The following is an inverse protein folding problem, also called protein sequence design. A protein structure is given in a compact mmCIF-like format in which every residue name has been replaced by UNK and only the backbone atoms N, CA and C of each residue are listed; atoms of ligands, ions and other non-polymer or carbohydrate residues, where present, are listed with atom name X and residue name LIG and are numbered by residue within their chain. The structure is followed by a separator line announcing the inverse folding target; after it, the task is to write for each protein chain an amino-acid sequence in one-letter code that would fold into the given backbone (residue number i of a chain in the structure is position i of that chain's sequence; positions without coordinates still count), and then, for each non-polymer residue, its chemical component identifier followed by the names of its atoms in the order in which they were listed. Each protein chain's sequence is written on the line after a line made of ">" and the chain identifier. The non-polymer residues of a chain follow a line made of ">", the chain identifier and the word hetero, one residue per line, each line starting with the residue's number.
data_IF_074218930035
#
_entry.id   IF_074218930035
#
_cell.length_a   1.000
_cell.length_b   1.000
_cell.length_c   1.000
_cell.angle_alpha   90.00
_cell.angle_beta   90.00
_cell.angle_gamma   90.00
#
_symmetry.space_group_name_H-M   'P 1'
#
loop_
_entity.id
_entity.type
_entity.pdbx_description
1 polymer ?
#
# COMPACT_ATOMS: atom_id res chain seq x y z
N UNK A 1 -32.58 39.40 3.54
CA UNK A 1 -33.49 38.24 3.65
C UNK A 1 -33.82 37.32 2.56
N UNK A 2 -33.08 36.02 3.11
CA UNK A 2 -32.72 35.15 2.87
C UNK A 2 -34.16 33.93 2.06
N UNK A 3 -34.26 34.28 0.74
CA UNK A 3 -35.56 33.03 0.09
C UNK A 3 -35.08 32.21 0.07
N UNK A 4 -35.38 31.15 0.91
CA UNK A 4 -34.66 29.46 0.87
C UNK A 4 -35.96 29.33 -0.05
N UNK A 5 -35.92 28.73 -1.30
CA UNK A 5 -36.86 27.67 -2.53
C UNK A 5 -36.54 26.73 -1.61
N UNK A 6 -38.36 26.74 -1.65
CA UNK A 6 -39.30 25.21 -0.95
C UNK A 6 -37.83 23.68 -1.32
N UNK A 7 -37.61 23.30 -2.58
CA UNK A 7 -36.63 22.51 -3.07
C UNK A 7 -35.61 22.00 -2.63
N UNK A 8 -34.87 23.47 -1.65
CA UNK A 8 -33.36 23.05 -0.95
C UNK A 8 -33.73 22.31 0.99
N UNK A 9 -35.25 23.07 0.88
CA UNK A 9 -35.90 22.62 2.39
C UNK A 9 -35.65 21.26 2.35
N UNK A 10 -36.24 20.79 1.15
CA UNK A 10 -36.52 19.05 1.13
C UNK A 10 -34.75 18.22 0.90
N UNK A 11 -34.31 18.51 0.26
CA UNK A 11 -32.68 18.29 0.35
C UNK A 11 -32.16 18.37 1.70
N UNK A 12 -32.49 19.45 2.33
CA UNK A 12 -31.34 19.71 3.75
C UNK A 12 -32.20 18.84 4.67
N UNK A 13 -33.58 18.23 4.41
CA UNK A 13 -34.42 17.06 5.41
C UNK A 13 -33.89 16.15 5.14
N UNK A 14 -33.64 15.61 3.72
CA UNK A 14 -33.30 14.05 3.42
C UNK A 14 -32.16 14.15 4.01
N UNK A 15 -30.89 15.19 3.75
CA UNK A 15 -29.82 14.96 3.98
C UNK A 15 -29.63 14.67 5.94
N UNK A 16 -30.38 15.35 6.29
CA UNK A 16 -29.91 15.28 7.85
C UNK A 16 -30.75 13.85 8.18
N UNK A 17 -31.58 12.96 7.74
CA UNK A 17 -32.14 12.19 7.94
C UNK A 17 -30.78 10.89 7.70
N UNK A 18 -30.81 11.18 6.34
CA UNK A 18 -29.65 9.97 6.40
C UNK A 18 -28.42 10.09 6.77
N UNK A 19 -27.81 11.39 7.26
CA UNK A 19 -26.79 11.30 8.01
C UNK A 19 -27.29 10.87 9.62
N UNK A 20 -27.90 11.06 10.33
CA UNK A 20 -28.76 10.59 11.19
C UNK A 20 -28.69 8.75 11.13
N UNK A 21 -29.45 8.33 10.15
CA UNK A 21 -29.11 6.84 10.10
C UNK A 21 -27.84 6.10 10.20
N UNK A 22 -26.92 6.84 9.23
CA UNK A 22 -25.93 6.50 8.91
C UNK A 22 -24.87 6.37 10.34
N UNK A 23 -24.98 7.86 11.12
CA UNK A 23 -24.27 7.79 12.79
C UNK A 23 -25.12 6.36 13.44
N UNK A 24 -26.15 6.37 13.50
CA UNK A 24 -26.59 5.32 14.48
C UNK A 24 -26.42 3.88 14.19
N UNK A 25 -26.40 3.25 12.77
CA UNK A 25 -26.03 2.44 12.38
C UNK A 25 -24.35 2.20 12.62
N UNK A 26 -23.37 3.42 12.96
CA UNK A 26 -22.37 3.20 13.42
C UNK A 26 -21.96 3.07 14.45
N UNK A 27 -22.98 3.28 15.23
CA UNK A 27 -22.49 2.99 17.13
C UNK A 27 -22.94 1.44 17.07
N UNK A 28 -23.98 1.24 16.70
CA UNK A 28 -24.22 -0.17 17.08
C UNK A 28 -23.11 -0.98 16.17
N UNK A 29 -22.45 -1.16 15.12
CA UNK A 29 -21.23 -1.32 14.84
C UNK A 29 -20.24 -1.82 15.91
N UNK A 30 -19.61 -0.32 16.26
CA UNK A 30 -18.66 -0.77 17.20
C UNK A 30 -18.99 -0.76 18.41
N UNK A 31 -19.99 -1.13 19.19
CA UNK A 31 -20.38 -2.01 20.20
C UNK A 31 -19.98 -3.13 20.16
N UNK A 32 -20.74 -3.97 19.55
CA UNK A 32 -20.48 -4.89 19.13
C UNK A 32 -18.83 -5.69 18.93
N UNK A 33 -18.04 -4.94 18.47
CA UNK A 33 -16.55 -5.15 18.37
C UNK A 33 -15.80 -5.52 19.73
N UNK A 34 -16.38 -4.38 20.42
CA UNK A 34 -15.77 -4.37 22.33
C UNK A 34 -15.86 -5.53 22.92
N UNK A 35 -17.58 -6.58 22.59
CA UNK A 35 -17.51 -7.57 23.58
C UNK A 35 -16.96 -8.62 23.03
N UNK A 36 -16.43 -8.92 22.04
CA UNK A 36 -15.56 -10.16 21.64
C UNK A 36 -13.97 -9.84 22.62
N UNK A 37 -13.55 -8.67 23.37
CA UNK A 37 -12.44 -8.83 24.24
C UNK A 37 -12.41 -9.46 25.39
N UNK A 38 -13.78 -9.47 25.72
CA UNK A 38 -13.44 -10.39 27.27
C UNK A 38 -13.17 -11.70 27.33
N UNK A 39 -12.23 -12.52 26.53
CA UNK A 39 -11.78 -13.95 26.30
C UNK A 39 -11.08 -13.81 27.89
N UNK A 40 -11.48 -14.90 28.74
CA UNK A 40 -11.29 -14.94 29.84
C UNK A 40 -9.63 -15.47 29.72
N UNK A 41 -8.43 -14.83 30.87
CA UNK A 41 -7.38 -14.60 30.46
C UNK A 41 -6.87 -16.21 30.80
N UNK A 42 -6.14 -16.93 30.36
CA UNK A 42 -5.63 -18.45 30.40
C UNK A 42 -4.83 -18.20 31.00
N UNK A 43 -4.58 -18.95 32.02
CA UNK A 43 -3.79 -19.12 33.39
C UNK A 43 -1.99 -19.11 32.79
N UNK A 44 -1.68 -18.06 33.23
CA UNK A 44 0.06 -17.84 32.59
C UNK A 44 0.94 -18.82 32.55
N UNK A 45 1.50 -19.25 31.34
CA UNK A 45 2.13 -20.82 31.50
C UNK A 45 3.26 -20.51 32.14
N UNK A 46 3.16 -21.83 33.28
CA UNK A 46 4.41 -21.85 33.87
C UNK A 46 5.71 -21.87 33.22
N UNK A 47 6.49 -21.23 33.21
CA UNK A 47 8.42 -21.05 32.74
C UNK A 47 9.05 -22.10 33.81
N UNK A 48 9.02 -23.60 33.27
CA UNK A 48 9.65 -24.54 33.59
C UNK A 48 11.17 -24.05 32.82
N UNK A 49 12.62 -23.31 33.76
CA UNK A 49 13.72 -22.88 33.48
C UNK A 49 14.38 -23.95 32.65
N UNK A 50 14.70 -24.37 31.44
CA UNK A 50 15.23 -24.76 30.64
C UNK A 50 16.85 -24.36 30.74
N UNK A 51 17.30 -25.00 31.78
CA UNK A 51 18.91 -24.75 31.51
C UNK A 51 19.72 -25.25 30.29
N UNK A 52 19.94 -24.29 29.35
CA UNK A 52 20.23 -23.73 28.46
C UNK A 52 22.15 -24.53 28.49
N UNK A 53 22.52 -25.44 28.58
CA UNK A 53 23.68 -25.80 28.13
C UNK A 53 24.53 -25.55 26.96
N UNK A 54 25.44 -25.16 27.15
CA UNK A 54 26.53 -24.45 25.92
C UNK A 54 26.72 -25.46 25.17
N UNK A 55 26.66 -25.22 23.98
CA UNK A 55 27.35 -26.18 22.84
C UNK A 55 28.81 -25.89 22.96
N UNK A 56 29.53 -26.99 22.39
CA UNK A 56 30.83 -27.11 22.45
C UNK A 56 31.08 -26.12 21.12
N UNK A 57 32.42 -25.68 20.93
CA UNK A 57 33.21 -24.55 20.21
C UNK A 57 33.58 -26.45 18.90
N UNK A 58 32.49 -25.81 17.55
CA UNK A 58 32.70 -26.28 16.44
C UNK A 58 34.02 -26.15 15.80
N UNK A 59 35.21 -26.82 15.11
CA UNK A 59 36.39 -26.36 14.28
C UNK A 59 35.82 -26.26 13.01
N UNK A 60 36.01 -24.77 12.75
CA UNK A 60 35.85 -24.38 10.92
C UNK A 60 37.20 -25.10 10.57
N UNK A 61 36.71 -25.64 9.56
CA UNK A 61 37.38 -26.36 8.28
C UNK A 61 37.68 -25.37 6.98
N UNK A 62 38.55 -24.60 7.07
CA UNK A 62 38.99 -24.13 5.68
C UNK A 62 38.70 -25.07 4.31
N UNK A 63 37.89 -24.84 2.93
CA UNK A 63 37.85 -25.17 2.17
C UNK A 63 38.26 -24.65 0.94
N UNK A 64 39.79 -25.04 0.57
CA UNK A 64 39.93 -24.15 -0.44
C UNK A 64 39.21 -24.33 -1.68
N UNK A 65 38.72 -23.50 -2.71
CA UNK A 65 37.98 -23.73 -3.79
C UNK A 65 39.30 -23.44 -4.62
N UNK A 66 39.56 -23.96 -5.96
CA UNK A 66 40.50 -24.27 -6.81
C UNK A 66 39.64 -22.94 -7.77
N UNK A 67 40.66 -21.93 -8.46
CA UNK A 67 40.41 -21.28 -9.32
C UNK A 67 40.63 -22.16 -10.59
N UNK A 68 39.29 -22.91 -11.56
CA UNK A 68 39.61 -23.26 -12.63
C UNK A 68 39.06 -22.53 -14.05
N UNK A 69 40.04 -21.92 -14.79
CA UNK A 69 39.65 -21.07 -15.74
C UNK A 69 39.85 -21.75 -17.44
N UNK A 70 38.64 -21.60 -17.99
CA UNK A 70 39.01 -21.73 -19.41
C UNK A 70 37.15 -21.34 -20.21
N UNK A 71 37.43 -20.17 -21.07
CA UNK A 71 36.98 -20.33 -22.57
C UNK A 71 35.31 -20.74 -22.11
N UNK A 72 34.57 -20.27 -23.32
CA UNK A 72 35.15 -19.50 -25.04
C UNK A 72 33.53 -18.77 -25.20
N UNK A 73 33.92 -17.83 -26.45
CA UNK A 73 33.15 -17.31 -27.31
C UNK A 73 31.47 -17.66 -27.44
N UNK A 74 30.89 -16.07 -27.60
CA UNK A 74 29.68 -16.20 -28.73
C UNK A 74 29.44 -15.21 -29.43
N UNK A 75 30.20 -14.32 -30.71
CA UNK A 75 29.70 -13.82 -30.98
C UNK A 75 29.04 -14.02 -31.93
N UNK A 76 27.67 -13.39 -32.10
CA UNK A 76 26.80 -13.84 -33.19
C UNK A 76 25.80 -12.34 -33.38
N UNK A 77 26.57 -11.35 -33.99
CA UNK A 77 25.74 -10.50 -34.29
C UNK A 77 24.58 -10.69 -35.05
N UNK A 78 23.37 -9.77 -34.68
CA UNK A 78 22.19 -9.71 -35.47
C UNK A 78 21.62 -8.77 -35.39
N UNK A 79 22.13 -7.19 -35.79
CA UNK A 79 21.19 -5.88 -35.78
C UNK A 79 20.24 -5.95 -36.75
N UNK A 80 18.69 -6.40 -35.86
CA UNK A 80 17.79 -6.36 -36.79
C UNK A 80 17.24 -4.87 -36.95
N UNK A 81 17.88 -4.03 -37.56
CA UNK A 81 17.53 -2.45 -37.89
C UNK A 81 15.68 -2.75 -38.31
N UNK A 82 14.93 -2.33 -37.15
CA UNK A 82 13.46 -2.48 -37.09
C UNK A 82 12.74 -0.91 -36.76
N UNK A 83 12.86 -0.14 -37.80
CA UNK A 83 11.65 0.98 -37.43
C UNK A 83 11.44 1.81 -36.25
N UNK A 84 11.99 2.89 -36.38
CA UNK A 84 12.18 3.90 -35.38
C UNK A 84 10.57 4.48 -35.83
N UNK A 85 9.35 3.30 -34.88
CA UNK A 85 7.86 3.85 -34.41
C UNK A 85 8.21 5.19 -33.40
N UNK A 86 8.25 6.07 -33.69
CA UNK A 86 7.84 7.21 -32.97
C UNK A 86 7.33 6.99 -31.42
N UNK A 87 8.13 6.77 -30.23
CA UNK A 87 7.05 6.28 -29.08
C UNK A 87 5.90 7.21 -28.67
N UNK A 88 4.90 6.21 -28.76
CA UNK A 88 3.59 7.10 -28.85
C UNK A 88 3.39 7.59 -27.19
N UNK A 89 3.47 9.09 -27.68
CA UNK A 89 3.29 10.04 -26.49
C UNK A 89 2.09 10.07 -25.93
N UNK A 90 0.68 9.04 -26.29
CA UNK A 90 -0.12 8.28 -25.84
C UNK A 90 0.31 7.46 -24.51
N UNK A 91 1.48 6.82 -24.67
CA UNK A 91 1.79 5.50 -23.86
C UNK A 91 1.97 6.25 -22.15
N UNK A 92 2.92 7.66 -22.50
CA UNK A 92 3.38 8.01 -21.44
C UNK A 92 2.08 8.78 -20.06
N UNK A 93 1.11 7.99 -20.82
CA UNK A 93 -0.19 8.91 -19.32
C UNK A 93 -0.42 7.90 -18.39
N UNK A 94 0.72 6.31 -18.60
CA UNK A 94 0.38 5.49 -17.91
C UNK A 94 1.88 5.10 -16.52
N UNK A 95 2.31 5.84 -16.75
CA UNK A 95 3.71 5.44 -16.32
C UNK A 95 3.54 5.77 -14.64
N UNK A 96 3.85 5.36 -13.78
CA UNK A 96 4.52 5.66 -12.24
C UNK A 96 5.76 6.46 -12.31
N UNK A 97 5.25 7.84 -11.58
CA UNK A 97 6.30 8.24 -11.40
C UNK A 97 6.72 9.34 -9.94
N UNK A 98 7.85 9.56 -9.46
CA UNK A 98 8.11 9.92 -8.01
C UNK A 98 8.66 11.31 -8.86
N UNK A 99 7.18 12.56 -8.80
CA UNK A 99 7.45 13.53 -9.33
C UNK A 99 8.95 14.15 -8.06
N UNK A 100 9.58 14.91 -8.84
CA UNK A 100 10.89 15.54 -8.12
C UNK A 100 11.78 14.39 -7.06
N UNK A 101 11.55 13.28 -7.34
CA UNK A 101 12.35 12.60 -6.32
C UNK A 101 11.40 13.01 -4.58
N UNK A 102 9.82 13.14 -4.77
CA UNK A 102 9.37 14.18 -3.31
C UNK A 102 9.40 12.23 -2.65
N UNK A 103 9.91 11.35 -2.19
CA UNK A 103 9.94 10.42 -1.07
C UNK A 103 10.96 10.24 -0.06
N UNK A 104 9.94 10.45 1.26
CA UNK A 104 11.00 10.02 2.29
C UNK A 104 10.27 8.38 3.13
N UNK A 105 11.27 7.75 3.83
CA UNK A 105 10.93 6.15 4.51
C UNK A 105 9.55 6.67 4.96
N UNK A 106 8.61 5.80 4.54
CA UNK A 106 6.96 5.40 4.72
C UNK A 106 5.85 6.67 4.23
N UNK A 107 6.75 8.02 3.85
CA UNK A 107 5.97 8.36 3.09
C UNK A 107 6.22 8.90 1.56
N UNK A 108 5.46 8.15 0.21
CA UNK A 108 6.14 8.12 -0.97
C UNK A 108 5.29 9.33 -1.84
N UNK A 109 5.42 10.07 -2.91
CA UNK A 109 4.21 10.54 -3.45
C UNK A 109 4.36 9.95 -4.85
N UNK A 110 3.16 9.72 -5.69
CA UNK A 110 3.24 8.62 -6.83
C UNK A 110 2.33 9.33 -7.28
N UNK A 111 2.72 9.94 -8.78
CA UNK A 111 1.83 9.95 -10.12
C UNK A 111 1.27 8.78 -10.52
N UNK A 112 0.03 8.51 -11.20
CA UNK A 112 -0.37 7.32 -11.83
C UNK A 112 -0.21 5.99 -11.03
N UNK A 113 -0.83 6.30 -9.99
CA UNK A 113 -0.60 4.82 -8.60
C UNK A 113 -1.75 3.95 -9.44
N UNK A 114 -1.87 2.71 -9.65
CA UNK A 114 -2.94 1.99 -9.92
C UNK A 114 -3.40 0.76 -8.64
N UNK A 115 -4.39 0.72 -8.50
CA UNK A 115 -4.62 -0.36 -7.38
C UNK A 115 -6.04 -1.56 -7.99
N UNK A 116 -5.83 -2.70 -8.03
CA UNK A 116 -6.50 -3.72 -8.65
C UNK A 116 -6.65 -4.83 -6.81
N UNK A 117 -7.74 -5.47 -6.97
CA UNK A 117 -7.90 -6.69 -5.76
C UNK A 117 -6.78 -6.09 -4.77
N UNK A 118 -7.19 -4.86 -4.12
CA UNK A 118 -5.90 -4.52 -2.80
C UNK A 118 -4.56 -4.46 -2.70
N UNK A 119 -4.15 -4.53 -4.24
CA UNK A 119 -2.68 -4.74 -4.25
C UNK A 119 -2.34 -3.38 -5.46
N UNK A 120 -1.21 -2.44 -4.54
CA UNK A 120 -0.71 -1.25 -5.49
C UNK A 120 0.38 -2.10 -6.73
N UNK A 121 -0.07 -1.23 -7.92
CA UNK A 121 0.92 -1.37 -8.83
C UNK A 121 1.67 -0.07 -9.22
N UNK A 122 2.85 -0.07 -9.29
CA UNK A 122 3.73 0.55 -9.86
C UNK A 122 3.91 0.43 -11.24
N UNK A 123 3.62 1.00 -12.14
CA UNK A 123 3.54 0.68 -13.70
C UNK A 123 5.26 1.55 -13.87
N UNK A 124 6.09 0.53 -14.43
CA UNK A 124 7.41 1.26 -14.80
C UNK A 124 8.28 0.56 -16.02
N UNK A 125 8.96 1.32 -16.61
CA UNK A 125 9.94 0.61 -17.56
C UNK A 125 11.25 0.26 -16.73
N UNK A 126 11.40 1.20 -15.47
CA UNK A 126 12.90 0.81 -14.99
C UNK A 126 12.66 0.96 -12.88
N UNK A 127 12.35 -0.10 -12.53
CA UNK A 127 12.51 -0.43 -11.06
C UNK A 127 13.16 0.09 -10.36
N UNK A 128 15.08 0.38 -10.49
CA UNK A 128 15.72 1.34 -10.27
C UNK A 128 15.25 2.40 -9.70
N UNK A 129 14.22 3.30 -10.84
CA UNK A 129 14.45 4.95 -10.40
C UNK A 129 13.31 4.84 -8.71
N UNK A 130 12.97 3.47 -8.35
CA UNK A 130 11.97 3.77 -6.97
C UNK A 130 12.72 3.21 -6.16
N UNK A 131 12.69 4.14 -4.65
CA UNK A 131 13.27 3.03 -3.44
C UNK A 131 12.85 2.11 -2.97
N UNK A 132 13.72 0.82 -2.64
CA UNK A 132 13.30 -0.37 -1.89
C UNK A 132 11.79 -0.06 -1.40
N UNK A 133 11.16 -1.38 -2.01
CA UNK A 133 9.53 -1.24 -1.46
C UNK A 133 9.31 -1.42 0.10
N UNK A 134 10.10 -1.74 1.15
CA UNK A 134 9.80 -1.61 2.79
C UNK A 134 10.20 -0.02 2.47
N UNK A 135 10.78 0.81 2.06
CA UNK A 135 10.79 2.29 2.14
C UNK A 135 9.24 3.12 1.97
N UNK A 136 8.91 2.66 0.86
CA UNK A 136 7.44 3.15 0.35
C UNK A 136 6.78 2.81 0.84
N UNK A 137 6.37 1.13 1.49
CA UNK A 137 5.55 1.23 2.33
C UNK A 137 5.69 -0.22 3.45
N UNK A 138 4.57 -0.58 4.26
CA UNK A 138 5.10 -1.29 5.20
C UNK A 138 3.35 -2.39 5.36
N UNK A 139 3.72 -3.49 5.29
CA UNK A 139 2.36 -4.36 5.47
C UNK A 139 1.33 -3.89 6.43
N UNK A 140 0.38 -3.90 6.33
CA UNK A 140 -0.45 -3.92 6.82
C UNK A 140 -1.13 -5.05 8.20
N UNK A 141 0.12 -4.90 8.65
CA UNK A 141 -0.22 -6.69 9.93
C UNK A 141 -0.26 -6.01 11.17
N UNK A 142 -0.38 -6.49 12.36
CA UNK A 142 -0.41 -5.66 13.97
C UNK A 142 1.40 -6.28 14.16
N UNK A 143 1.57 -4.94 15.01
CA UNK A 143 2.75 -4.60 15.23
C UNK A 143 2.73 -5.48 16.55
N UNK A 144 4.09 -6.63 16.31
CA UNK A 144 4.16 -7.75 17.23
C UNK A 144 5.52 -8.11 17.08
N UNK A 145 6.72 -8.44 18.37
CA UNK A 145 8.17 -8.62 18.81
C UNK A 145 7.71 -10.05 17.48
N UNK A 146 9.02 -10.18 16.49
CA UNK A 146 9.23 -11.14 15.56
C UNK A 146 8.07 -11.08 14.25
N UNK A 147 7.72 -10.30 14.36
CA UNK A 147 6.67 -9.85 12.77
C UNK A 147 7.44 -8.79 11.86
N UNK A 148 7.85 -9.80 10.82
CA UNK A 148 8.26 -9.77 9.51
C UNK A 148 7.27 -8.06 9.01
N UNK A 149 7.64 -7.29 8.72
CA UNK A 149 6.14 -6.26 8.17
C UNK A 149 6.84 -5.14 6.54
N UNK A 150 8.05 -6.40 6.10
CA UNK A 150 8.16 -6.21 4.73
C UNK A 150 7.21 -6.13 4.16
N UNK A 151 6.83 -5.22 2.78
CA UNK A 151 5.56 -5.47 1.76
C UNK A 151 6.03 -6.71 1.06
N UNK A 152 4.79 -7.71 0.54
CA UNK A 152 5.06 -8.66 -0.13
C UNK A 152 4.38 -8.32 -1.79
N UNK A 153 4.65 -8.93 -2.41
CA UNK A 153 3.87 -8.58 -3.84
C UNK A 153 1.69 -8.60 -3.67
N UNK A 154 1.50 -8.89 -2.37
CA UNK A 154 0.51 -8.88 -1.99
C UNK A 154 -0.56 -7.26 -1.89
N UNK A 155 0.77 -6.31 -1.26
CA UNK A 155 0.73 -4.90 -1.02
C UNK A 155 1.12 -4.28 -1.95
N UNK A 156 1.96 -4.32 -2.51
CA UNK A 156 2.78 -3.53 -4.25
C UNK A 156 3.57 -4.67 -5.02
N UNK A 157 3.69 -4.22 -6.18
CA UNK A 157 4.09 -4.51 -7.37
C UNK A 157 4.26 -4.00 -8.37
N UNK A 158 6.08 -3.82 -8.45
CA UNK A 158 6.26 -3.64 -10.03
C UNK A 158 5.77 -3.73 -11.47
N UNK A 159 4.65 -3.24 -12.07
CA UNK A 159 4.80 -3.44 -13.40
C UNK A 159 4.93 -3.26 -14.68
N UNK A 160 5.60 -3.92 -15.95
CA UNK A 160 6.10 -3.63 -17.18
C UNK A 160 4.69 -3.08 -17.70
N UNK A 161 5.13 -2.00 -18.61
CA UNK A 161 3.89 -1.75 -19.47
C UNK A 161 3.31 -2.34 -20.03
N UNK A 162 4.27 -3.96 -20.98
CA UNK A 162 3.48 -4.61 -21.75
C UNK A 162 2.59 -5.42 -21.34
N UNK A 163 2.44 -5.62 -19.66
CA UNK A 163 1.61 -6.33 -19.22
C UNK A 163 0.68 -6.04 -18.27
N UNK A 164 0.28 -4.71 -18.98
CA UNK A 164 -0.72 -3.51 -18.11
C UNK A 164 -1.93 -4.21 -18.40
N UNK A 165 -2.49 -3.97 -19.70
CA UNK A 165 -3.88 -4.67 -20.30
C UNK A 165 -4.21 -6.11 -19.75
N UNK A 166 -3.16 -7.17 -19.49
CA UNK A 166 -3.46 -8.26 -18.79
C UNK A 166 -3.79 -8.02 -17.25
N UNK A 167 -2.84 -7.21 -16.86
CA UNK A 167 -2.66 -7.46 -15.35
C UNK A 167 -3.96 -6.61 -14.74
N UNK A 168 -4.40 -5.09 -15.30
CA UNK A 168 -5.27 -4.36 -14.90
C UNK A 168 -6.36 -4.47 -15.67
N UNK A 169 -6.62 -5.15 -16.40
CA UNK A 169 -7.90 -5.27 -17.94
C UNK A 169 -7.61 -3.80 -18.67
N UNK A 170 -8.59 -3.70 -19.50
CA UNK A 170 -8.88 -2.66 -20.70
C UNK A 170 -8.96 -1.05 -20.05
N UNK A 171 -9.94 -1.17 -19.50
CA UNK A 171 -10.64 0.11 -18.93
C UNK A 171 -9.98 0.33 -17.03
N UNK A 172 -8.85 0.73 -16.69
CA UNK A 172 -8.92 1.21 -15.40
C UNK A 172 -10.15 2.70 -15.46
N UNK A 173 -10.64 2.67 -13.90
CA UNK A 173 -11.04 3.68 -12.97
C UNK A 173 -10.38 4.78 -12.56
N UNK A 174 -10.27 5.83 -13.39
CA UNK A 174 -9.50 7.19 -13.26
C UNK A 174 -9.91 7.73 -12.27
N UNK A 175 -8.96 8.12 -10.61
CA UNK A 175 -9.19 9.22 -10.04
C UNK A 175 -8.38 10.47 -9.75
N UNK A 176 -9.07 11.44 -10.42
CA UNK A 176 -8.55 12.97 -10.87
C UNK A 176 -8.21 13.50 -9.32
N UNK A 177 -6.89 14.00 -9.67
CA UNK A 177 -6.47 15.04 -8.62
C UNK A 177 -5.57 14.59 -7.72
N UNK A 178 -5.43 15.08 -6.25
CA UNK A 178 -4.76 14.52 -5.12
C UNK A 178 -5.05 13.50 -4.25
N UNK A 179 -4.94 13.01 -3.95
CA UNK A 179 -4.94 11.52 -3.28
C UNK A 179 -4.34 11.08 -2.62
N UNK A 180 -4.78 10.84 -0.93
CA UNK A 180 -4.26 10.35 -0.07
C UNK A 180 -4.46 9.06 0.10
N UNK A 181 -3.74 7.82 0.57
CA UNK A 181 -4.44 6.83 0.81
C UNK A 181 -3.51 6.24 1.94
N UNK A 182 -4.00 6.33 3.20
CA UNK A 182 -3.48 5.75 4.27
C UNK A 182 -3.75 4.12 4.73
N UNK A 183 -2.74 3.61 4.47
CA UNK A 183 -2.01 2.02 4.60
C UNK A 183 -1.60 1.62 6.07
N UNK A 184 -2.14 1.60 6.96
CA UNK A 184 -1.79 1.11 8.19
C UNK A 184 -2.86 0.32 8.72
N UNK A 185 -2.13 -0.67 9.63
CA UNK A 185 -2.74 -1.87 10.40
C UNK A 185 -3.80 -0.79 11.37
N UNK A 186 -5.42 -1.56 11.68
CA UNK A 186 -6.22 -1.42 12.47
C UNK A 186 -6.48 -0.63 13.77
N UNK A 187 -5.12 -0.87 14.10
CA UNK A 187 -4.79 -0.74 15.77
C UNK A 187 -4.12 0.91 15.94
N UNK A 188 -3.58 1.27 14.63
CA UNK A 188 -3.41 2.77 14.20
C UNK A 188 -4.56 3.66 13.28
N UNK A 189 -5.53 3.05 12.66
CA UNK A 189 -6.20 3.60 12.31
C UNK A 189 -7.75 4.26 12.81
N UNK A 190 -7.80 3.45 14.25
CA UNK A 190 -9.26 3.95 15.28
C UNK A 190 -8.95 4.90 15.52
N UNK A 191 -7.81 5.85 15.98
CA UNK A 191 -7.68 6.98 16.16
C UNK A 191 -7.77 8.31 15.13
N UNK A 192 -7.11 7.61 14.02
CA UNK A 192 -6.89 8.49 12.57
C UNK A 192 -8.35 9.31 11.51
N UNK A 193 -9.15 8.09 11.78
CA UNK A 193 -10.46 8.16 11.36
C UNK A 193 -11.36 9.27 11.82
N UNK A 194 -11.30 9.25 13.44
CA UNK A 194 -11.67 10.28 14.37
C UNK A 194 -11.33 11.76 13.74
N UNK A 195 -10.25 12.14 13.50
CA UNK A 195 -9.42 13.44 12.96
C UNK A 195 -9.73 13.66 12.04
N UNK A 196 -10.20 12.71 10.78
CA UNK A 196 -10.24 12.68 9.47
C UNK A 196 -11.65 13.33 9.31
N UNK A 197 -12.37 12.59 9.93
CA UNK A 197 -14.00 13.28 10.16
C UNK A 197 -14.32 14.73 10.97
N UNK A 198 -13.46 14.73 11.22
CA UNK A 198 -12.87 16.40 12.29
C UNK A 198 -12.49 17.25 11.03
N UNK A 199 -11.21 17.05 10.58
CA UNK A 199 -11.19 17.87 9.10
C UNK A 199 -12.08 18.18 7.96
N UNK A 200 -12.74 17.38 7.72
CA UNK A 200 -13.91 17.42 6.79
C UNK A 200 -14.89 18.47 6.98
N UNK A 201 -15.38 17.94 8.31
CA UNK A 201 -16.59 18.85 9.20
C UNK A 201 -16.28 20.57 8.94
N UNK A 202 -14.66 20.31 9.55
CA UNK A 202 -14.09 21.73 9.44
C UNK A 202 -14.19 22.64 8.50
N UNK A 203 -14.03 21.74 6.99
CA UNK A 203 -13.72 22.42 5.38
C UNK A 203 -15.33 22.54 5.49
N UNK A 204 -16.44 21.67 5.46
CA UNK A 204 -17.39 21.68 5.33
C UNK A 204 -18.02 23.41 5.83
N UNK A 205 -17.79 23.67 6.64
CA UNK A 205 -18.73 24.95 7.63
C UNK A 205 -18.22 26.35 7.46
N UNK A 206 -18.19 26.85 5.82
CA UNK A 206 -18.42 28.15 5.70
C UNK A 206 -18.33 28.03 3.88
N UNK A 207 -19.58 28.39 3.43
CA UNK A 207 -19.65 29.14 1.88
C UNK A 207 -21.58 29.76 2.29
#
# INVERSE_FOLDING_TARGET
>A
MITLRKERIIALGVFVIVVTIFTSWKIDLWESETQIRNEPTLPAPTIEKVVVTPPAPKTTATTTIPQDATRLNNDSEKPASGVGEKPAAAARGHLTTIPEGAHIEGFTLLDNLYLRNGTFYVVTSDVSTFPPLRNMLSRPSKIESGVDLDPTDKEMQFLHVGDLEGTLGKYPLRIDGLSFILYDPPQFMSVCILALAQFISTIGGEK
#
